data_IF_257002228503
#
_entry.id   IF_257002228503
#
_cell.length_a   1.000
_cell.length_b   1.000
_cell.length_c   1.000
_cell.angle_alpha   90.00
_cell.angle_beta   90.00
_cell.angle_gamma   90.00
#
_symmetry.space_group_name_H-M   'P 1'
#
loop_
_entity.id
_entity.type
_entity.pdbx_description
1 polymer ?
#
# COMPACT_ATOMS: atom_id res chain seq x y z
N UNK A 1 4.61 3.17 -6.04
CA UNK A 1 5.29 3.82 -5.22
C UNK A 1 4.20 4.42 -4.70
N UNK A 2 4.01 4.88 -3.07
CA UNK A 2 3.52 4.74 -1.59
C UNK A 2 3.21 6.34 -2.22
N UNK A 3 2.46 6.81 -2.97
CA UNK A 3 1.91 8.08 -3.30
C UNK A 3 0.90 9.10 -2.50
N UNK A 4 0.32 8.24 -1.45
CA UNK A 4 -0.34 8.25 -0.18
C UNK A 4 1.15 9.02 1.46
N UNK A 5 2.10 8.10 1.23
CA UNK A 5 2.83 8.61 2.53
C UNK A 5 2.92 10.10 2.33
N UNK A 6 3.91 11.06 1.02
CA UNK A 6 4.37 12.14 1.11
C UNK A 6 2.76 12.88 1.50
N UNK A 7 1.90 12.73 0.98
CA UNK A 7 0.79 13.62 1.46
C UNK A 7 0.53 13.32 2.58
N UNK A 8 0.52 12.40 3.16
CA UNK A 8 0.32 12.28 4.84
C UNK A 8 1.47 12.94 5.76
N UNK A 9 2.58 12.61 4.77
CA UNK A 9 3.86 13.74 5.80
C UNK A 9 3.58 15.10 5.37
N UNK A 10 3.14 15.55 4.59
CA UNK A 10 2.70 16.87 3.88
C UNK A 10 1.41 17.66 5.12
N UNK A 11 0.31 17.06 5.59
CA UNK A 11 -0.80 17.57 6.13
C UNK A 11 -0.17 17.55 7.49
N UNK A 12 0.66 16.31 8.26
CA UNK A 12 1.49 16.69 9.39
C UNK A 12 2.08 17.61 9.29
N UNK A 13 3.09 18.37 8.43
CA UNK A 13 4.00 19.01 8.49
C UNK A 13 3.00 20.27 8.37
N UNK A 14 1.78 20.82 7.60
CA UNK A 14 0.70 21.76 8.00
C UNK A 14 0.93 22.13 9.75
N UNK A 15 -0.10 20.94 10.14
CA UNK A 15 -0.25 20.88 11.08
C UNK A 15 0.49 21.01 12.36
N UNK A 16 1.80 20.72 12.31
CA UNK A 16 3.07 21.08 12.80
C UNK A 16 3.26 22.93 13.03
N UNK A 17 3.39 23.27 11.78
CA UNK A 17 3.74 24.76 11.59
C UNK A 17 2.58 25.49 11.97
N UNK A 18 1.62 24.89 11.68
CA UNK A 18 0.52 26.21 11.97
C UNK A 18 -0.12 26.09 13.96
N UNK A 19 0.87 24.70 14.67
CA UNK A 19 0.96 24.57 15.63
C UNK A 19 -0.63 24.14 16.44
N UNK A 20 -2.10 23.42 15.00
CA UNK A 20 -2.46 22.63 15.64
C UNK A 20 -2.21 21.66 16.10
N UNK A 21 -1.17 20.92 15.84
CA UNK A 21 -0.62 19.60 16.71
C UNK A 21 0.53 19.76 17.26
N UNK A 22 0.83 19.26 17.80
CA UNK A 22 2.24 18.77 18.78
C UNK A 22 3.46 18.02 18.25
N UNK A 23 4.94 18.82 18.05
CA UNK A 23 5.52 17.76 17.83
C UNK A 23 5.63 16.24 17.98
N UNK A 24 4.96 15.59 19.20
CA UNK A 24 4.89 14.06 19.22
C UNK A 24 3.64 13.58 19.06
N UNK A 25 2.94 14.31 18.71
CA UNK A 25 1.55 14.08 17.72
C UNK A 25 1.67 13.83 16.53
N UNK A 26 2.60 14.72 15.54
CA UNK A 26 3.24 14.97 14.93
C UNK A 26 4.18 13.80 14.40
N UNK A 27 4.84 13.28 15.13
CA UNK A 27 5.80 11.95 14.62
C UNK A 27 5.04 10.64 15.15
N UNK A 28 4.07 10.52 16.19
CA UNK A 28 2.81 9.31 16.18
C UNK A 28 2.17 9.16 14.90
N UNK A 29 2.04 10.55 14.61
CA UNK A 29 0.95 10.08 13.45
C UNK A 29 2.06 9.25 11.84
N UNK A 30 3.08 10.17 11.92
CA UNK A 30 3.80 9.45 10.81
C UNK A 30 4.47 8.26 11.24
N UNK A 31 4.66 7.67 12.22
CA UNK A 31 5.16 6.65 12.69
C UNK A 31 4.01 5.37 12.38
N UNK A 32 3.03 5.99 12.18
CA UNK A 32 1.71 4.92 12.24
C UNK A 32 1.56 4.59 11.04
N UNK A 33 1.54 5.57 10.34
CA UNK A 33 1.62 5.56 8.62
C UNK A 33 2.64 4.46 8.21
N UNK A 34 3.90 5.06 8.78
CA UNK A 34 5.45 4.21 8.32
C UNK A 34 5.15 2.67 8.58
N UNK A 35 3.94 2.57 9.88
CA UNK A 35 4.24 1.25 10.74
C UNK A 35 2.74 0.42 9.41
N UNK A 36 2.16 1.12 9.11
CA UNK A 36 0.91 0.26 8.33
C UNK A 36 1.62 -0.03 7.01
N UNK A 37 2.42 1.16 6.19
CA UNK A 37 3.03 0.59 5.11
C UNK A 37 3.69 -0.23 5.15
N UNK A 38 4.49 -0.77 6.19
CA UNK A 38 5.13 -2.07 5.88
C UNK A 38 4.31 -3.13 6.39
N UNK A 39 3.02 -3.23 7.63
CA UNK A 39 2.07 -3.93 7.73
C UNK A 39 1.17 -4.62 6.65
N UNK A 40 0.60 -3.65 5.97
CA UNK A 40 -0.04 -4.17 4.80
C UNK A 40 0.34 -4.97 3.58
N UNK A 41 1.60 -4.65 3.01
CA UNK A 41 2.29 -5.56 1.67
C UNK A 41 2.92 -6.61 3.15
N UNK A 42 3.14 -6.90 4.02
CA UNK A 42 3.77 -8.07 4.23
C UNK A 42 2.63 -8.98 4.92
N UNK A 43 1.42 -8.13 5.28
CA UNK A 43 0.08 -9.25 5.22
C UNK A 43 -0.07 -9.60 4.15
N UNK A 44 -0.15 -8.73 2.95
CA UNK A 44 -0.67 -9.27 1.77
C UNK A 44 0.06 -9.92 1.14
N UNK A 45 1.33 -9.78 1.16
CA UNK A 45 2.63 -11.16 0.41
C UNK A 45 2.14 -12.47 1.56
N UNK A 46 2.19 -12.22 2.31
CA UNK A 46 2.00 -13.60 3.56
C UNK A 46 0.55 -14.06 2.99
N UNK A 47 -0.35 -13.62 2.61
CA UNK A 47 -1.88 -14.30 2.39
C UNK A 47 -1.69 -14.76 0.32
N UNK A 48 -0.70 -13.98 0.01
CA UNK A 48 -0.64 -14.67 -1.71
C UNK A 48 0.16 -15.71 -1.56
N UNK A 49 1.36 -15.72 -0.60
CA UNK A 49 1.81 -17.31 -0.20
C UNK A 49 1.09 -18.34 0.02
N UNK A 50 -0.11 -18.05 0.67
CA UNK A 50 -1.05 -18.88 1.40
C UNK A 50 -1.60 -19.38 -0.25
N UNK A 51 -2.14 -18.68 -0.45
CA UNK A 51 -2.86 -19.01 -1.92
C UNK A 51 -1.79 -20.32 -2.91
N UNK A 52 -0.40 -19.79 -3.29
CA UNK A 52 0.57 -20.63 -3.63
C UNK A 52 0.50 -22.21 -3.47
N UNK A 53 0.52 -22.12 -1.81
CA UNK A 53 0.03 -23.71 -1.23
C UNK A 53 -1.20 -24.31 -0.64
N UNK A 54 -2.56 -23.40 -1.62
CA UNK A 54 -3.78 -24.11 -1.65
C UNK A 54 -4.14 -24.75 -3.11
N UNK A 55 -3.17 -24.46 -4.29
CA UNK A 55 -3.79 -25.01 -5.09
C UNK A 55 -4.33 -23.67 -6.37
N UNK A 56 -3.31 -24.07 -7.62
CA UNK A 56 -3.23 -24.96 -8.23
C UNK A 56 -4.78 -25.13 -9.19
N UNK A 57 -5.87 -24.37 -8.81
CA UNK A 57 -6.76 -24.16 -10.39
C UNK A 57 -6.63 -22.89 -10.54
N UNK A 58 -6.05 -23.36 -12.16
CA UNK A 58 -5.98 -22.60 -13.21
C UNK A 58 -7.99 -22.00 -13.46
N UNK A 59 -7.63 -20.80 -14.25
CA UNK A 59 -8.52 -20.54 -14.64
C UNK A 59 -7.47 -21.08 -16.48
N UNK A 60 -7.93 -21.93 -17.12
CA UNK A 60 -7.60 -21.96 -18.65
C UNK A 60 -8.76 -21.49 -19.49
N UNK A 61 -8.28 -20.28 -19.89
CA UNK A 61 -9.26 -19.86 -20.91
C UNK A 61 -8.87 -18.05 -21.52
N UNK A 62 -7.71 -17.89 -21.61
CA UNK A 62 -8.00 -16.58 -22.64
C UNK A 62 -7.00 -17.46 -23.62
N UNK A 63 -8.06 -17.71 -24.94
CA UNK A 63 -7.17 -17.98 -25.91
C UNK A 63 -7.41 -16.84 -26.72
N UNK A 64 -6.10 -15.89 -26.14
CA UNK A 64 -6.07 -14.54 -27.39
C UNK A 64 -5.90 -15.36 -28.84
N UNK A 65 -6.81 -15.64 -29.59
CA UNK A 65 -6.90 -15.74 -30.98
C UNK A 65 -7.35 -14.25 -31.30
N UNK A 66 -6.25 -13.64 -32.33
CA UNK A 66 -6.65 -13.00 -33.23
C UNK A 66 -7.23 -11.80 -33.24
N UNK A 67 -6.52 -10.81 -33.82
CA UNK A 67 -7.10 -9.67 -34.59
C UNK A 67 -6.25 -8.47 -33.50
N UNK A 68 -5.59 -7.21 -33.71
CA UNK A 68 -5.37 -6.86 -34.98
C UNK A 68 -4.09 -6.38 -35.16
N UNK A 69 -3.77 -6.14 -36.61
CA UNK A 69 -2.42 -5.54 -37.05
C UNK A 69 -3.06 -4.08 -37.23
N UNK A 70 -1.69 -3.46 -36.70
CA UNK A 70 -1.17 -1.95 -36.84
C UNK A 70 0.23 -1.56 -36.35
#
# INVERSE_FOLDING_TARGET
>A
SSTCLPLVVAITAIGLDEKVIGAGEAAALVAAAMVSVLVFPLLAFRLLRREEGDGGRRVPGRTAETGEAW
#
